data_IF_130435528645
#
_entry.id   IF_130435528645
#
_cell.length_a   1.000
_cell.length_b   1.000
_cell.length_c   1.000
_cell.angle_alpha   90.00
_cell.angle_beta   90.00
_cell.angle_gamma   90.00
#
_symmetry.space_group_name_H-M   'P 1'
#
loop_
_entity.id
_entity.type
_entity.pdbx_description
1 polymer ?
#
# COMPACT_ATOMS: atom_id res chain seq x y z
N UNK A 1 -16.72 52.95 -21.04
CA UNK A 1 -15.40 53.14 -20.48
C UNK A 1 -15.62 51.18 -19.99
N UNK A 2 -15.20 50.48 -20.64
CA UNK A 2 -14.73 49.15 -19.62
C UNK A 2 -13.88 48.34 -20.47
N UNK A 3 -13.13 47.44 -20.01
CA UNK A 3 -13.06 46.35 -19.81
C UNK A 3 -11.65 45.97 -18.59
N UNK A 4 -11.57 45.22 -17.85
CA UNK A 4 -10.92 45.15 -17.04
C UNK A 4 -9.75 44.09 -17.63
N UNK A 5 -9.04 44.25 -18.13
CA UNK A 5 -8.01 43.24 -18.63
C UNK A 5 -7.46 42.04 -18.60
N UNK A 6 -7.59 41.27 -18.89
CA UNK A 6 -7.45 39.84 -19.18
C UNK A 6 -6.19 39.01 -18.65
N UNK A 7 -5.47 39.87 -18.03
CA UNK A 7 -4.17 39.18 -17.50
C UNK A 7 -3.85 38.69 -16.52
N UNK A 8 -4.64 38.42 -16.04
CA UNK A 8 -4.37 37.43 -14.31
C UNK A 8 -5.25 36.06 -14.19
N UNK A 9 -5.61 35.72 -15.19
CA UNK A 9 -5.68 34.26 -15.72
C UNK A 9 -4.58 33.34 -15.83
N UNK A 10 -3.45 33.11 -16.15
CA UNK A 10 -1.96 32.86 -16.37
C UNK A 10 -1.41 32.69 -14.74
N UNK A 11 -2.19 32.56 -14.38
CA UNK A 11 -1.24 32.29 -12.75
C UNK A 11 -1.42 30.36 -12.94
N UNK A 12 -0.53 29.88 -13.54
CA UNK A 12 -0.52 28.47 -13.72
C UNK A 12 -1.19 27.34 -12.45
N UNK A 13 -1.76 26.69 -13.06
CA UNK A 13 -2.14 25.24 -12.55
C UNK A 13 -0.74 24.35 -12.82
N UNK A 14 -0.38 24.60 -11.55
CA UNK A 14 0.46 23.53 -11.13
C UNK A 14 -0.11 22.17 -10.66
N UNK A 15 -0.32 21.66 -11.53
CA UNK A 15 -1.02 20.06 -11.04
C UNK A 15 -0.06 19.92 -9.95
N UNK A 16 -0.74 20.21 -8.62
CA UNK A 16 -0.05 19.63 -7.66
C UNK A 16 0.24 18.06 -7.60
N UNK A 17 1.41 17.28 -7.64
CA UNK A 17 1.72 16.44 -7.92
C UNK A 17 1.31 15.48 -6.66
N UNK A 18 0.32 14.71 -6.76
CA UNK A 18 0.18 14.18 -5.21
C UNK A 18 1.05 13.16 -5.10
N UNK A 19 1.29 13.35 -3.83
CA UNK A 19 2.84 12.30 -3.84
C UNK A 19 2.56 10.60 -3.44
N UNK A 20 2.99 10.22 -3.98
CA UNK A 20 2.71 8.38 -3.87
C UNK A 20 2.35 7.84 -2.30
N UNK A 21 2.92 8.58 -1.40
CA UNK A 21 2.64 8.18 -0.03
C UNK A 21 1.26 8.48 0.28
N UNK A 22 0.66 9.64 -0.25
CA UNK A 22 -0.60 9.74 -0.14
C UNK A 22 -1.47 8.86 -0.73
N UNK A 23 -1.48 8.84 -2.00
CA UNK A 23 -2.48 7.97 -2.65
C UNK A 23 -2.95 6.25 -2.47
N UNK A 24 -1.54 6.00 -1.44
CA UNK A 24 -1.24 4.63 -0.85
C UNK A 24 -2.41 4.84 0.37
N UNK A 25 -2.33 5.62 1.52
CA UNK A 25 -3.01 6.00 2.55
C UNK A 25 -4.86 6.97 1.94
N UNK A 26 -4.90 7.47 1.36
CA UNK A 26 -6.12 7.43 0.55
C UNK A 26 -6.99 6.50 0.41
N UNK A 27 -6.04 5.43 0.02
CA UNK A 27 -7.25 3.69 -0.66
C UNK A 27 -6.89 3.07 0.52
N UNK A 28 -8.81 2.95 1.41
CA UNK A 28 -8.61 2.35 2.55
C UNK A 28 -8.68 0.77 2.36
N UNK A 29 -8.82 -0.08 0.73
CA UNK A 29 -8.58 -1.53 0.24
C UNK A 29 -7.06 -1.54 0.15
N UNK A 30 -5.97 -0.42 -0.25
CA UNK A 30 -4.60 -0.79 0.11
C UNK A 30 -4.61 -0.97 1.23
N UNK A 31 -5.02 -0.19 2.20
CA UNK A 31 -4.76 -0.51 3.76
C UNK A 31 -5.04 -1.13 4.10
N UNK A 32 -6.20 -2.16 4.06
CA UNK A 32 -6.63 -2.90 4.67
C UNK A 32 -5.83 -4.06 3.95
N UNK A 33 -5.40 -4.28 2.89
CA UNK A 33 -5.23 -5.08 1.74
C UNK A 33 -3.34 -5.52 2.46
N UNK A 34 -2.67 -4.58 3.02
CA UNK A 34 -1.17 -4.46 3.58
C UNK A 34 -1.46 -5.14 4.80
N UNK A 35 -2.75 -4.30 5.68
CA UNK A 35 -2.97 -4.79 7.01
C UNK A 35 -3.01 -6.45 7.01
N UNK A 36 -3.77 -7.48 5.95
CA UNK A 36 -3.99 -8.14 6.72
C UNK A 36 -3.53 -9.19 5.77
N UNK A 37 -2.55 -8.37 4.56
CA UNK A 37 -1.45 -9.21 3.48
C UNK A 37 -0.33 -9.90 4.58
N UNK A 38 0.28 -8.41 5.12
CA UNK A 38 1.78 -8.47 5.78
C UNK A 38 1.36 -9.66 7.09
N UNK A 39 0.22 -9.93 7.85
CA UNK A 39 0.28 -10.47 8.78
C UNK A 39 0.17 -12.14 8.20
N UNK A 40 -0.58 -12.12 7.30
CA UNK A 40 -0.48 -13.41 6.90
C UNK A 40 0.60 -14.31 5.92
N UNK A 41 0.97 -13.24 5.62
CA UNK A 41 2.44 -13.77 4.64
C UNK A 41 3.42 -14.02 5.99
N UNK A 42 3.63 -13.34 6.58
CA UNK A 42 4.52 -13.28 7.90
C UNK A 42 4.21 -14.67 8.30
N UNK A 43 3.29 -15.22 8.90
CA UNK A 43 2.83 -16.45 9.84
C UNK A 43 2.78 -17.48 8.60
N UNK A 44 2.54 -17.34 7.54
CA UNK A 44 2.35 -18.68 6.50
C UNK A 44 3.80 -19.16 6.26
N UNK A 45 4.65 -18.04 6.12
CA UNK A 45 6.17 -18.09 5.84
C UNK A 45 6.95 -18.79 7.23
N UNK A 46 6.61 -18.45 8.45
CA UNK A 46 6.76 -18.28 9.71
C UNK A 46 6.46 -20.10 9.73
N UNK A 47 4.95 -20.55 9.77
CA UNK A 47 4.61 -21.65 9.81
C UNK A 47 4.94 -23.20 9.01
N UNK A 48 5.66 -22.34 7.79
CA UNK A 48 5.79 -23.64 6.97
C UNK A 48 7.55 -23.85 7.12
N UNK A 49 8.24 -22.65 7.86
CA UNK A 49 9.57 -22.92 8.32
C UNK A 49 9.69 -23.95 9.31
N UNK A 50 8.56 -23.73 10.23
CA UNK A 50 7.97 -24.37 11.32
C UNK A 50 7.65 -25.65 11.35
N UNK A 51 7.17 -26.08 10.21
CA UNK A 51 6.14 -27.31 10.11
C UNK A 51 8.11 -28.45 9.31
N UNK A 52 8.68 -27.51 8.52
CA UNK A 52 9.39 -27.80 7.66
C UNK A 52 10.93 -28.57 8.68
N UNK A 53 11.10 -27.98 10.16
CA UNK A 53 12.04 -27.74 11.01
C UNK A 53 11.32 -29.40 12.00
N UNK A 54 10.24 -29.67 12.00
CA UNK A 54 9.65 -30.92 12.97
C UNK A 54 10.13 -32.33 12.31
N UNK A 55 10.79 -32.89 13.47
CA UNK A 55 11.52 -34.13 12.99
C UNK A 55 10.05 -35.39 12.36
N UNK A 56 10.49 -35.94 11.55
CA UNK A 56 9.08 -36.70 11.03
C UNK A 56 9.74 -38.01 12.06
N UNK A 57 8.79 -38.55 13.23
CA UNK A 57 8.93 -39.82 13.46
C UNK A 57 8.41 -40.94 12.45
N UNK A 58 8.75 -41.73 12.68
CA UNK A 58 8.71 -42.81 12.21
C UNK A 58 7.36 -43.85 12.92
N UNK A 59 6.49 -43.32 12.04
CA UNK A 59 5.35 -44.29 13.10
C UNK A 59 5.93 -45.90 12.79
N UNK A 60 6.14 -46.20 14.24
CA UNK A 60 6.87 -47.50 14.37
C UNK A 60 6.00 -48.31 14.93
N UNK A 61 5.41 -49.14 13.89
CA UNK A 61 4.67 -50.58 14.65
C UNK A 61 3.44 -50.37 15.23
#
# INVERSE_FOLDING_TARGET
MAEPSNEDRAAGTEEERIPVMQQVLDNPFLLLFIGVAMPTILYILWGVMEIATVPVSPLSK
#
